data_IF_883842704519
#
_entry.id   IF_883842704519
#
_cell.length_a   1.000
_cell.length_b   1.000
_cell.length_c   1.000
_cell.angle_alpha   90.00
_cell.angle_beta   90.00
_cell.angle_gamma   90.00
#
_symmetry.space_group_name_H-M   'P 1'
#
loop_
_entity.id
_entity.type
_entity.pdbx_description
1 polymer ?
#
# COMPACT_ATOMS: atom_id res chain seq x y z
N UNK A 1 -12.20 3.13 -31.98
CA UNK A 1 -10.19 2.01 -31.41
C UNK A 1 -10.17 2.83 -30.13
N UNK A 2 -10.52 2.76 -29.30
CA UNK A 2 -9.78 3.32 -27.99
C UNK A 2 -8.84 2.41 -27.52
N UNK A 3 -7.94 3.27 -27.44
CA UNK A 3 -6.07 3.23 -27.00
C UNK A 3 -6.22 2.59 -25.94
N UNK A 4 -6.09 1.11 -25.57
CA UNK A 4 -6.12 0.54 -24.19
C UNK A 4 -4.81 0.82 -24.15
N UNK A 5 -4.21 1.67 -22.93
CA UNK A 5 -2.75 1.93 -22.35
C UNK A 5 -3.30 0.38 -21.28
N UNK A 6 -1.90 -0.66 -22.06
CA UNK A 6 -1.92 -1.45 -21.26
C UNK A 6 -1.11 -1.44 -20.34
N UNK A 7 -1.13 -2.16 -19.11
CA UNK A 7 0.19 -2.22 -17.89
C UNK A 7 1.32 -2.99 -18.17
N UNK A 8 2.38 -2.08 -18.25
CA UNK A 8 3.97 -2.59 -18.29
C UNK A 8 4.25 -2.49 -16.86
N UNK A 9 5.09 -3.63 -16.55
CA UNK A 9 5.48 -3.51 -15.16
C UNK A 9 6.60 -3.63 -15.45
N UNK A 10 7.61 -3.06 -14.34
CA UNK A 10 9.15 -3.20 -14.43
C UNK A 10 9.76 -3.31 -13.19
N UNK A 11 10.61 -4.13 -12.58
CA UNK A 11 10.94 -4.08 -11.15
C UNK A 11 11.99 -2.48 -11.10
N UNK A 12 12.98 -2.81 -12.24
CA UNK A 12 13.67 -0.88 -12.26
C UNK A 12 12.43 0.16 -12.04
N UNK A 13 11.88 0.56 -12.48
CA UNK A 13 10.77 1.84 -12.48
C UNK A 13 9.68 1.36 -11.46
N UNK A 14 9.08 0.55 -10.84
CA UNK A 14 7.85 0.36 -10.03
C UNK A 14 8.39 -0.38 -8.68
N UNK A 15 8.83 -1.61 -8.81
CA UNK A 15 9.14 -2.50 -7.26
C UNK A 15 10.18 -1.88 -6.87
N UNK A 16 11.53 -1.24 -7.70
CA UNK A 16 12.58 -0.62 -7.03
C UNK A 16 12.19 0.58 -6.18
N UNK A 17 11.37 1.41 -6.87
CA UNK A 17 11.20 2.74 -6.31
C UNK A 17 9.34 2.84 -5.46
N UNK A 18 9.41 1.36 -4.99
CA UNK A 18 7.83 1.58 -4.46
C UNK A 18 8.25 1.79 -2.62
N UNK A 19 7.89 2.80 -2.46
CA UNK A 19 7.63 3.44 -0.98
C UNK A 19 6.89 2.80 0.02
N UNK A 20 7.59 1.41 0.36
CA UNK A 20 6.97 0.41 1.30
C UNK A 20 7.14 1.35 2.98
N UNK A 21 6.08 1.23 3.93
CA UNK A 21 6.23 1.70 5.03
C UNK A 21 7.20 1.28 6.13
N UNK A 22 7.42 -0.09 5.76
CA UNK A 22 8.28 -0.40 6.82
C UNK A 22 9.87 -0.22 6.91
N UNK A 23 10.00 0.80 6.07
CA UNK A 23 11.40 1.09 6.05
C UNK A 23 11.21 2.78 6.58
N UNK A 24 10.67 3.92 6.59
CA UNK A 24 10.54 4.89 7.27
C UNK A 24 10.64 5.23 8.38
N UNK A 25 11.75 5.52 8.74
CA UNK A 25 12.71 6.20 10.10
C UNK A 25 13.17 5.45 11.18
N UNK A 26 14.31 5.29 10.98
CA UNK A 26 14.53 4.75 12.45
C UNK A 26 15.16 2.94 12.15
N UNK A 27 15.17 2.43 10.94
CA UNK A 27 15.39 1.25 10.77
C UNK A 27 17.01 0.74 11.52
N UNK A 28 17.19 0.89 12.64
CA UNK A 28 18.28 -0.36 12.95
C UNK A 28 17.74 -1.86 12.01
N UNK A 29 18.18 -2.01 11.33
CA UNK A 29 18.25 -3.06 10.46
C UNK A 29 18.12 -4.40 11.64
N UNK A 30 16.97 -5.07 12.00
CA UNK A 30 16.39 -5.86 12.71
C UNK A 30 15.64 -5.62 13.63
N UNK A 31 15.08 -4.26 13.93
CA UNK A 31 14.20 -3.47 15.32
C UNK A 31 12.69 -3.81 14.56
N UNK A 32 11.87 -5.21 14.56
CA UNK A 32 10.76 -5.00 14.14
C UNK A 32 10.09 -4.29 15.75
N UNK A 33 9.21 -3.26 14.79
CA UNK A 33 8.46 -2.31 16.17
C UNK A 33 7.13 -3.75 16.16
N UNK A 34 6.72 -3.76 17.01
CA UNK A 34 5.50 -4.80 17.17
C UNK A 34 4.39 -4.36 16.61
N UNK A 35 4.02 -2.84 16.16
CA UNK A 35 3.48 -3.17 14.87
C UNK A 35 3.41 -3.00 13.36
N UNK A 36 5.12 -3.88 13.27
CA UNK A 36 5.33 -3.84 11.99
C UNK A 36 4.90 -5.48 11.57
N UNK A 37 4.94 -6.43 12.47
CA UNK A 37 4.99 -8.04 13.24
C UNK A 37 2.90 -8.05 12.83
N UNK A 38 2.57 -7.22 13.54
CA UNK A 38 1.31 -7.70 13.28
C UNK A 38 0.39 -6.87 11.78
N UNK A 39 0.75 -5.89 11.18
CA UNK A 39 0.48 -5.42 10.08
C UNK A 39 1.15 -6.63 8.77
N UNK A 40 2.34 -6.88 8.88
CA UNK A 40 2.76 -8.11 8.59
C UNK A 40 2.02 -9.26 8.43
N UNK A 41 1.45 -9.83 9.87
CA UNK A 41 0.51 -10.98 9.55
C UNK A 41 -1.15 -10.99 9.34
N UNK A 42 -1.42 -9.64 9.50
CA UNK A 42 -2.74 -8.93 8.85
C UNK A 42 -2.26 -9.08 7.76
N UNK A 43 -1.53 -8.31 6.94
CA UNK A 43 -1.13 -8.87 5.14
C UNK A 43 -1.13 -10.29 4.66
N UNK A 44 -0.41 -10.77 5.79
CA UNK A 44 -0.52 -12.67 5.00
C UNK A 44 -1.90 -12.98 5.06
N UNK A 45 -2.69 -13.02 6.30
CA UNK A 45 -3.46 -13.87 6.40
C UNK A 45 -4.73 -13.04 5.44
N UNK A 46 -4.88 -11.66 5.01
CA UNK A 46 -6.18 -11.11 3.87
C UNK A 46 -5.16 -12.02 2.55
N UNK A 47 -3.85 -11.66 2.24
CA UNK A 47 -3.46 -12.70 1.30
C UNK A 47 -3.40 -13.94 0.80
N UNK A 48 -3.28 -15.22 2.09
CA UNK A 48 -4.37 -15.71 1.82
C UNK A 48 -5.80 -15.99 1.37
N UNK A 49 -6.28 -15.14 2.03
CA UNK A 49 -7.73 -15.18 1.59
C UNK A 49 -8.16 -14.83 0.24
N UNK A 50 -7.19 -14.38 -0.41
CA UNK A 50 -7.63 -14.26 -1.97
C UNK A 50 -6.96 -15.06 -2.21
N UNK A 51 -6.24 -16.07 -1.98
CA UNK A 51 -6.16 -17.24 -2.60
C UNK A 51 -6.78 -18.18 -2.43
N UNK A 52 -7.57 -18.14 -1.22
CA UNK A 52 -8.83 -19.11 -1.09
C UNK A 52 -9.61 -18.99 -1.38
N UNK A 53 -10.22 -17.64 -2.09
CA UNK A 53 -11.26 -17.30 -2.76
C UNK A 53 -10.81 -17.51 -4.88
N UNK A 54 -9.91 -17.57 -4.74
CA UNK A 54 -9.55 -18.16 -6.16
C UNK A 54 -9.29 -19.08 -6.37
N UNK A 55 -9.21 -20.63 -5.10
CA UNK A 55 -9.30 -21.66 -5.26
C UNK A 55 -10.86 -22.19 -5.53
N UNK A 56 -11.46 -21.30 -5.00
CA UNK A 56 -12.99 -21.45 -4.94
C UNK A 56 -13.87 -21.70 -6.93
N UNK A 57 -13.10 -20.83 -7.15
CA UNK A 57 -13.27 -20.71 -8.98
C UNK A 57 -11.84 -21.47 -9.78
N UNK A 58 -12.09 -22.71 -10.38
CA UNK A 58 -10.93 -23.59 -10.57
C UNK A 58 -10.49 -23.50 -12.17
N UNK A 59 -12.27 -23.52 -11.83
CA UNK A 59 -12.40 -23.29 -13.68
C UNK A 59 -12.14 -22.20 -14.58
N UNK A 60 -12.36 -20.63 -13.97
CA UNK A 60 -11.91 -19.73 -14.47
C UNK A 60 -10.39 -19.52 -14.31
N UNK A 61 -9.81 -18.93 -15.46
CA UNK A 61 -8.75 -18.16 -15.54
C UNK A 61 -8.18 -16.88 -14.59
N UNK A 62 -7.15 -16.41 -14.50
CA UNK A 62 -7.31 -15.41 -13.99
C UNK A 62 -7.39 -14.27 -14.96
N UNK A 63 -7.59 -13.73 -16.07
CA UNK A 63 -8.22 -12.90 -16.95
C UNK A 63 -9.69 -12.74 -16.48
N UNK A 64 -10.47 -13.89 -16.37
CA UNK A 64 -11.94 -13.97 -16.04
C UNK A 64 -12.02 -13.40 -14.71
N UNK A 65 -11.05 -13.47 -13.96
CA UNK A 65 -11.37 -13.44 -12.42
C UNK A 65 -10.89 -12.05 -12.14
N UNK A 66 -10.31 -11.09 -12.56
CA UNK A 66 -9.44 -9.77 -13.16
C UNK A 66 -10.06 -9.06 -14.36
N UNK A 67 -11.21 -9.80 -15.08
CA UNK A 67 -11.91 -8.95 -15.76
C UNK A 67 -12.90 -7.74 -14.91
N UNK A 68 -12.85 -6.14 -14.76
CA UNK A 68 -13.98 -5.44 -13.74
C UNK A 68 -15.32 -5.80 -13.96
N UNK A 69 -15.68 -6.09 -15.11
CA UNK A 69 -16.82 -6.64 -14.67
C UNK A 69 -17.39 -7.99 -14.39
N UNK A 70 -16.73 -9.31 -14.88
CA UNK A 70 -16.93 -10.45 -13.95
C UNK A 70 -15.92 -10.56 -13.02
N UNK A 71 -15.73 -10.18 -12.13
CA UNK A 71 -14.57 -10.13 -10.95
C UNK A 71 -15.71 -10.73 -10.15
N UNK A 72 -15.99 -11.89 -9.48
CA UNK A 72 -16.60 -12.29 -8.36
C UNK A 72 -16.36 -11.78 -7.06
N UNK A 73 -17.57 -11.36 -6.52
CA UNK A 73 -18.30 -10.38 -5.49
C UNK A 73 -17.06 -10.66 -4.34
N UNK A 74 -16.63 -12.39 -4.31
CA UNK A 74 -16.16 -12.80 -3.24
C UNK A 74 -14.38 -12.41 -3.42
N UNK A 75 -13.97 -12.23 -4.25
CA UNK A 75 -13.05 -11.84 -4.43
C UNK A 75 -12.33 -10.73 -4.61
N UNK A 76 -13.40 -9.27 -5.02
CA UNK A 76 -13.47 -8.10 -4.73
C UNK A 76 -13.45 -8.17 -3.46
N UNK A 77 -14.44 -8.98 -2.49
CA UNK A 77 -14.26 -8.24 -1.15
C UNK A 77 -13.09 -9.00 -0.33
N UNK A 78 -12.75 -9.72 -0.85
CA UNK A 78 -10.77 -10.44 -0.32
C UNK A 78 -10.28 -9.16 -0.91
N UNK A 79 -9.64 -8.61 -1.66
CA UNK A 79 -8.97 -7.30 -2.06
C UNK A 79 -9.14 -6.33 -1.19
N UNK A 80 -10.69 -6.20 -1.20
CA UNK A 80 -10.83 -4.45 -0.30
C UNK A 80 -10.18 -4.95 1.05
N UNK A 81 -10.16 -6.42 1.70
CA UNK A 81 -9.72 -6.47 3.06
C UNK A 81 -8.37 -6.30 2.87
N UNK A 82 -7.61 -6.88 1.99
CA UNK A 82 -6.47 -7.09 1.57
C UNK A 82 -5.98 -5.24 1.31
N UNK A 83 -6.52 -4.53 1.16
CA UNK A 83 -5.91 -3.30 0.78
C UNK A 83 -6.38 -2.36 1.64
N UNK A 84 -7.00 -2.94 3.09
CA UNK A 84 -7.17 -2.60 4.25
C UNK A 84 -6.18 -2.41 4.91
N UNK A 85 -5.50 -3.84 4.83
CA UNK A 85 -4.66 -3.76 5.67
C UNK A 85 -3.45 -3.47 5.42
N UNK A 86 -3.04 -3.04 4.19
CA UNK A 86 -1.74 -2.79 3.51
C UNK A 86 -1.78 -1.07 3.95
N UNK A 87 -3.31 -0.39 3.50
CA UNK A 87 -3.26 0.89 3.49
C UNK A 87 -3.27 0.85 5.37
N UNK A 88 -3.31 0.31 6.44
CA UNK A 88 -3.57 0.36 7.92
C UNK A 88 -1.62 0.21 7.93
N UNK A 89 -0.95 -0.69 7.45
CA UNK A 89 0.36 -0.74 7.61
C UNK A 89 0.97 1.01 6.86
N UNK A 90 0.36 1.49 6.16
CA UNK A 90 1.19 2.78 5.45
C UNK A 90 0.61 3.60 6.37
N UNK A 91 -0.02 3.24 7.37
CA UNK A 91 -0.81 4.39 8.52
C UNK A 91 0.88 4.41 9.66
N UNK A 92 1.25 3.51 9.79
CA UNK A 92 2.32 3.39 10.44
C UNK A 92 3.37 3.92 10.10
N UNK A 93 3.76 4.67 8.78
CA UNK A 93 4.10 5.33 8.18
C UNK A 93 4.04 7.07 7.88
N UNK A 94 2.92 7.26 8.75
CA UNK A 94 2.38 8.56 8.87
C UNK A 94 1.28 8.93 7.91
N UNK A 95 0.48 7.47 7.28
CA UNK A 95 -0.56 7.85 6.61
C UNK A 95 -1.76 7.54 7.27
N UNK A 96 -2.80 8.71 6.22
CA UNK A 96 -4.47 8.70 6.20
C UNK A 96 -4.86 7.73 7.29
N UNK A 97 -6.00 8.03 7.98
CA UNK A 97 -7.00 6.63 8.11
C UNK A 97 -7.56 6.14 7.25
N UNK A 98 -8.01 6.55 6.73
CA UNK A 98 -8.47 6.29 5.34
C UNK A 98 -8.14 7.04 3.96
N UNK A 99 -7.85 7.18 3.07
CA UNK A 99 -8.37 7.86 1.52
C UNK A 99 -9.21 7.73 1.02
N UNK A 100 -9.06 9.51 0.62
CA UNK A 100 -10.57 9.85 -0.62
C UNK A 100 -10.56 9.32 -1.55
N UNK A 101 -9.53 8.46 -2.53
CA UNK A 101 -9.47 8.47 -3.32
C UNK A 101 -7.69 8.04 -4.13
N UNK A 102 -7.54 7.18 -5.07
CA UNK A 102 -6.48 6.78 -6.08
C UNK A 102 -5.50 7.71 -5.83
N UNK A 103 -5.93 9.50 -6.24
CA UNK A 103 -4.91 10.39 -6.28
C UNK A 103 -4.30 10.59 -4.60
N UNK A 104 -5.02 10.76 -3.86
CA UNK A 104 -4.35 11.37 -2.25
C UNK A 104 -3.78 9.59 -2.03
N UNK A 105 -4.29 8.51 -2.59
CA UNK A 105 -3.15 7.48 -2.14
C UNK A 105 -1.27 7.62 -2.91
N UNK A 106 -1.68 7.93 -3.81
CA UNK A 106 -1.18 8.03 -4.70
C UNK A 106 0.48 9.52 -4.52
N UNK A 107 -0.50 10.60 -3.44
CA UNK A 107 -0.02 11.59 -2.97
C UNK A 107 1.18 11.58 -2.09
N UNK A 108 0.73 10.63 -0.94
CA UNK A 108 1.16 10.32 0.05
C UNK A 108 2.57 9.38 -0.41
N UNK A 109 2.15 8.50 -1.27
CA UNK A 109 3.37 7.54 -1.73
C UNK A 109 4.46 7.84 -1.57
N UNK A 110 4.43 9.41 -2.77
CA UNK A 110 4.96 10.30 -3.07
C UNK A 110 6.01 10.93 -1.93
N UNK A 111 5.05 10.94 -1.27
CA UNK A 111 5.70 11.74 0.14
C UNK A 111 6.09 11.28 1.42
N UNK A 112 5.63 9.42 0.99
CA UNK A 112 6.87 8.37 1.79
C UNK A 112 7.79 8.22 0.70
N UNK A 113 7.98 8.34 -0.66
CA UNK A 113 9.11 7.73 -1.00
C UNK A 113 10.19 9.00 -1.38
N UNK A 114 9.89 10.34 -0.87
CA UNK A 114 10.70 11.30 -1.09
C UNK A 114 11.34 11.63 0.54
N UNK A 115 10.45 11.01 1.74
CA UNK A 115 11.63 10.59 3.22
C UNK A 115 12.57 10.05 2.93
N UNK A 116 11.83 8.47 2.33
CA UNK A 116 12.79 7.32 2.11
C UNK A 116 14.18 7.16 1.28
N UNK A 117 13.96 8.06 0.37
CA UNK A 117 15.18 8.48 -0.87
C UNK A 117 16.01 10.21 -0.11
N UNK A 118 15.24 11.08 0.62
CA UNK A 118 16.04 12.37 0.95
C UNK A 118 17.29 11.77 2.18
N UNK A 119 18.26 12.24 1.63
CA UNK A 119 19.67 12.26 1.85
C UNK A 119 19.74 13.77 3.51
N UNK A 120 18.45 14.19 3.26
CA UNK A 120 18.69 15.56 4.28
C UNK A 120 17.77 15.16 5.15
N UNK A 121 17.74 15.75 6.66
CA UNK A 121 17.08 15.26 7.60
C UNK A 121 15.83 16.09 6.92
N UNK A 122 14.17 15.22 7.67
CA UNK A 122 13.12 15.91 7.05
C UNK A 122 13.19 17.94 8.00
N UNK A 123 13.38 18.23 7.10
CA UNK A 123 13.14 20.11 7.32
C UNK A 123 11.99 20.29 8.34
N UNK A 124 12.36 19.80 9.96
CA UNK A 124 11.40 19.75 11.02
C UNK A 124 10.17 20.91 10.51
N UNK A 125 8.62 20.31 10.74
CA UNK A 125 7.49 21.02 10.62
C UNK A 125 7.83 22.76 11.36
N UNK A 126 7.89 23.56 10.94
CA UNK A 126 8.26 24.56 11.41
C UNK A 126 7.11 24.63 12.50
N UNK A 127 7.35 24.64 13.86
CA UNK A 127 6.77 24.87 15.40
C UNK A 127 5.69 26.14 15.05
N UNK A 128 4.67 25.84 15.10
CA UNK A 128 3.79 27.14 15.56
C UNK A 128 4.03 27.65 16.68
N UNK A 129 4.88 28.95 16.33
CA UNK A 129 4.84 30.00 17.93
C UNK A 129 4.18 30.50 19.00
N UNK A 130 3.76 30.10 19.71
CA UNK A 130 2.92 30.22 20.33
C UNK A 130 2.62 31.93 20.86
N UNK A 131 1.36 32.40 20.71
CA UNK A 131 1.09 34.02 20.24
C UNK A 131 1.47 34.45 22.11
N UNK A 132 1.84 34.56 22.29
CA UNK A 132 1.85 35.60 23.83
C UNK A 132 1.61 37.02 23.52
N UNK A 133 0.19 37.01 24.02
CA UNK A 133 -0.01 38.36 24.49
C UNK A 133 -1.98 38.68 24.71
#
# INVERSE_FOLDING_TARGET
MESRYRYRYSAAIVYNNFPWPLYAEGFEQNKALAGVQQAQEAIEKEAQAVLDVRAQFAASSLADLYDPLTMPPALLKAHQRLDAAVDKAHQLAGGPRAYANDAARVAFLFTLYQRITSLLPAAGAAGKKPRRA
#
